data_IF_680870390444
#
_entry.id   IF_680870390444
#
_cell.length_a   1.000
_cell.length_b   1.000
_cell.length_c   1.000
_cell.angle_alpha   90.00
_cell.angle_beta   90.00
_cell.angle_gamma   90.00
#
_symmetry.space_group_name_H-M   'P 1'
#
loop_
_entity.id
_entity.type
_entity.pdbx_description
1 polymer ?
#
# COMPACT_ATOMS: atom_id res chain seq x y z
N UNK A 1 21.68 13.04 -22.30
CA UNK A 1 20.89 13.51 -20.72
C UNK A 1 21.26 12.39 -19.99
N UNK A 2 21.76 12.29 -18.68
CA UNK A 2 22.02 10.98 -17.89
C UNK A 2 20.48 10.91 -17.54
N UNK A 3 20.19 9.85 -17.34
CA UNK A 3 18.49 9.59 -16.45
C UNK A 3 19.00 9.20 -15.40
N UNK A 4 17.93 9.63 -14.47
CA UNK A 4 18.07 9.57 -13.03
C UNK A 4 17.97 8.36 -12.99
N UNK A 5 17.19 7.96 -11.61
CA UNK A 5 17.48 6.26 -11.29
C UNK A 5 15.55 6.20 -10.94
N UNK A 6 14.91 7.01 -10.63
CA UNK A 6 13.48 6.50 -10.76
C UNK A 6 13.03 6.88 -12.45
N UNK A 7 13.30 7.70 -13.01
CA UNK A 7 13.14 7.62 -14.74
C UNK A 7 13.65 5.93 -14.85
N UNK A 8 14.44 5.55 -15.03
CA UNK A 8 15.07 4.41 -15.23
C UNK A 8 14.01 3.26 -14.75
N UNK A 9 13.72 3.24 -13.17
CA UNK A 9 12.49 2.40 -12.96
C UNK A 9 11.44 2.37 -13.35
N UNK A 10 10.81 3.60 -13.44
CA UNK A 10 9.38 3.98 -13.86
C UNK A 10 9.54 3.32 -15.63
N UNK A 11 10.62 3.45 -16.03
CA UNK A 11 10.35 2.88 -17.32
C UNK A 11 10.53 1.42 -17.51
N UNK A 12 11.22 0.60 -16.45
CA UNK A 12 11.58 -0.76 -16.42
C UNK A 12 9.81 -1.15 -15.69
N UNK A 13 9.55 -0.35 -15.02
CA UNK A 13 7.83 -0.62 -14.52
C UNK A 13 7.15 -0.46 -15.75
N UNK A 14 6.65 0.11 -16.33
CA UNK A 14 6.20 0.32 -17.38
C UNK A 14 6.06 -0.91 -18.36
N UNK A 15 7.14 -1.36 -18.59
CA UNK A 15 7.70 -2.72 -19.40
C UNK A 15 6.83 -3.66 -19.21
N UNK A 16 7.39 -4.04 -17.57
CA UNK A 16 7.03 -5.37 -16.87
C UNK A 16 5.22 -5.46 -16.57
N UNK A 17 4.54 -4.21 -16.54
CA UNK A 17 3.63 -4.10 -16.54
C UNK A 17 2.60 -3.97 -17.70
N UNK A 18 3.48 -4.11 -18.33
CA UNK A 18 2.71 -3.56 -20.10
C UNK A 18 1.83 -2.70 -20.03
N UNK A 19 2.46 -1.40 -19.47
CA UNK A 19 1.65 -0.55 -19.31
C UNK A 19 2.07 0.75 -19.99
N UNK A 20 1.54 1.78 -20.97
CA UNK A 20 2.39 2.59 -21.67
C UNK A 20 2.13 3.84 -20.87
N UNK A 21 2.64 4.79 -21.15
CA UNK A 21 2.62 6.36 -21.08
C UNK A 21 0.78 7.03 -20.66
N UNK A 22 0.23 6.52 -21.65
CA UNK A 22 -0.99 6.86 -21.57
C UNK A 22 -2.11 6.06 -20.67
N UNK A 23 -1.96 5.27 -20.43
CA UNK A 23 -2.82 4.12 -19.63
C UNK A 23 -2.52 5.17 -18.34
N UNK A 24 -0.73 5.19 -18.05
CA UNK A 24 -0.89 5.81 -16.54
C UNK A 24 -1.10 7.11 -16.56
N UNK A 25 -1.32 8.20 -17.38
CA UNK A 25 -2.12 8.89 -17.64
C UNK A 25 -3.74 8.99 -16.93
N UNK A 26 -4.26 7.96 -17.48
CA UNK A 26 -5.81 7.84 -17.42
C UNK A 26 -5.48 7.24 -16.14
N UNK A 27 -5.10 6.03 -15.44
CA UNK A 27 -5.40 5.67 -14.34
C UNK A 27 -4.51 6.71 -13.06
N UNK A 28 -3.39 7.49 -13.34
CA UNK A 28 -3.14 8.60 -12.07
C UNK A 28 -3.97 9.80 -12.42
N UNK A 29 -3.81 10.06 -13.25
CA UNK A 29 -4.90 11.83 -13.76
C UNK A 29 -3.94 12.39 -13.42
N UNK A 30 -2.41 12.12 -14.15
CA UNK A 30 -1.42 13.04 -14.44
C UNK A 30 -1.37 13.16 -15.51
N UNK A 31 -0.85 14.44 -16.14
CA UNK A 31 -1.41 14.68 -17.75
C UNK A 31 -0.08 14.26 -17.92
N UNK A 32 0.12 13.74 -19.39
CA UNK A 32 0.80 12.94 -20.55
C UNK A 32 1.86 13.94 -20.71
N UNK A 33 1.84 14.88 -20.01
CA UNK A 33 3.26 16.06 -19.78
C UNK A 33 4.33 15.41 -18.86
N UNK A 34 3.44 15.80 -18.05
CA UNK A 34 3.88 15.35 -16.74
C UNK A 34 4.76 14.21 -16.13
N UNK A 35 4.10 12.65 -16.66
CA UNK A 35 4.47 11.37 -17.10
C UNK A 35 5.86 11.37 -18.31
N UNK A 36 5.71 12.24 -19.52
CA UNK A 36 6.72 12.27 -20.47
C UNK A 36 7.93 12.60 -19.83
N UNK A 37 7.78 14.06 -18.79
CA UNK A 37 8.85 14.54 -18.04
C UNK A 37 9.75 13.54 -17.20
N UNK A 38 8.89 12.60 -16.39
CA UNK A 38 9.67 11.71 -15.50
C UNK A 38 9.81 10.83 -16.22
N UNK A 39 9.94 10.10 -17.38
CA UNK A 39 10.07 8.88 -18.21
C UNK A 39 11.40 9.43 -19.18
N UNK A 40 11.74 10.72 -19.66
CA UNK A 40 12.53 11.31 -19.76
C UNK A 40 14.00 11.70 -19.01
N UNK A 41 13.43 11.61 -17.40
CA UNK A 41 14.71 11.98 -16.35
C UNK A 41 14.53 13.39 -16.47
N UNK A 42 13.69 14.27 -16.85
CA UNK A 42 13.66 16.03 -17.24
C UNK A 42 14.01 16.58 -15.78
N UNK A 43 13.14 15.53 -14.30
CA UNK A 43 12.98 16.14 -13.21
C UNK A 43 12.19 14.85 -12.72
N UNK A 44 12.63 14.91 -11.21
CA UNK A 44 11.86 14.07 -10.25
C UNK A 44 10.63 13.84 -10.06
N UNK A 45 9.54 13.31 -9.65
CA UNK A 45 7.98 13.01 -8.91
C UNK A 45 8.21 13.39 -7.42
N UNK A 46 7.44 14.48 -7.07
CA UNK A 46 7.55 14.39 -5.33
C UNK A 46 6.75 13.18 -4.80
N UNK A 47 7.10 12.83 -3.81
CA UNK A 47 7.13 11.69 -2.89
C UNK A 47 5.42 11.09 -2.99
N UNK A 48 4.47 12.17 -2.77
CA UNK A 48 3.04 11.92 -3.29
C UNK A 48 2.68 11.85 -4.63
N UNK A 49 3.31 11.62 -5.26
CA UNK A 49 3.17 11.47 -7.11
C UNK A 49 3.78 10.32 -7.07
N UNK A 50 5.27 9.66 -6.61
CA UNK A 50 5.96 8.65 -6.80
C UNK A 50 4.73 7.48 -6.00
N UNK A 51 3.88 7.58 -4.96
CA UNK A 51 3.04 6.70 -4.34
C UNK A 51 1.88 6.43 -5.23
N UNK A 52 1.45 7.44 -5.71
CA UNK A 52 0.56 7.35 -6.56
C UNK A 52 0.75 6.40 -7.72
N UNK A 53 1.77 6.83 -8.67
CA UNK A 53 2.62 5.66 -9.60
C UNK A 53 2.34 3.84 -9.29
N UNK A 54 3.27 4.37 -8.18
CA UNK A 54 3.81 3.04 -7.43
C UNK A 54 2.27 1.69 -7.07
N UNK A 55 1.40 2.40 -6.79
CA UNK A 55 0.22 1.74 -6.49
C UNK A 55 -0.77 1.46 -8.25
N UNK A 56 -0.81 2.20 -9.30
CA UNK A 56 -0.86 1.55 -10.16
C UNK A 56 -0.17 0.65 -10.84
N UNK A 57 1.44 0.95 -10.82
CA UNK A 57 2.33 -0.02 -11.25
C UNK A 57 2.16 -1.23 -10.39
N UNK A 58 1.66 -1.19 -9.44
CA UNK A 58 1.74 -2.33 -8.82
C UNK A 58 3.02 -2.68 -8.04
N UNK A 59 3.82 -1.39 -7.45
CA UNK A 59 5.63 -2.10 -7.10
C UNK A 59 5.79 -1.12 -6.01
N UNK A 60 7.25 -1.50 -5.53
CA UNK A 60 7.00 -0.92 -4.00
C UNK A 60 7.71 0.53 -4.53
N UNK A 61 6.98 1.78 -3.50
CA UNK A 61 7.36 3.17 -4.10
C UNK A 61 8.86 3.35 -3.58
N UNK A 62 9.85 2.75 -2.57
CA UNK A 62 11.04 2.80 -1.86
C UNK A 62 11.79 2.32 -3.15
N UNK A 63 11.53 1.40 -4.02
CA UNK A 63 12.16 0.98 -5.06
C UNK A 63 11.86 2.03 -6.45
N UNK A 64 10.67 2.17 -6.37
CA UNK A 64 10.85 3.49 -7.57
C UNK A 64 11.63 4.68 -6.67
N UNK A 65 11.87 4.95 -5.65
CA UNK A 65 12.30 6.16 -5.47
C UNK A 65 14.28 5.63 -5.49
N UNK A 66 14.41 4.73 -5.87
CA UNK A 66 15.96 4.10 -6.45
C UNK A 66 16.36 3.65 -4.94
N UNK A 67 15.62 3.34 -4.08
CA UNK A 67 16.56 2.38 -2.20
C UNK A 67 16.63 1.23 -3.27
N UNK A 68 17.32 0.50 -2.66
CA UNK A 68 17.89 -1.13 -2.52
C UNK A 68 17.07 -1.78 -1.68
N UNK A 69 16.18 -1.58 -2.52
CA UNK A 69 14.91 -3.00 -1.83
C UNK A 69 14.25 -3.49 -3.35
N UNK A 70 13.67 -4.78 -3.08
CA UNK A 70 13.09 -5.41 -4.08
C UNK A 70 11.78 -4.55 -4.59
N UNK A 71 11.18 -4.37 -5.97
CA UNK A 71 10.89 -3.87 -7.19
C UNK A 71 9.22 -4.54 -6.77
N UNK A 72 9.23 -5.70 -6.12
CA UNK A 72 7.62 -6.62 -5.89
C UNK A 72 7.86 -6.55 -4.59
N UNK A 73 6.24 -5.96 -4.14
CA UNK A 73 5.83 -5.97 -2.70
C UNK A 73 5.39 -7.53 -2.42
N UNK A 74 6.79 -8.09 -1.67
CA UNK A 74 6.64 -9.41 -1.27
C UNK A 74 5.66 -9.97 -0.33
N UNK A 75 5.08 -11.27 -0.84
CA UNK A 75 3.83 -11.20 -0.47
C UNK A 75 3.33 -12.11 -1.68
N UNK A 76 2.55 -13.41 -1.54
CA UNK A 76 2.19 -14.54 -2.12
C UNK A 76 0.47 -13.31 -2.51
N UNK A 77 0.66 -13.07 -3.49
CA UNK A 77 -1.20 -12.79 -3.90
C UNK A 77 -2.33 -13.70 -4.32
N UNK A 78 -2.39 -14.50 -3.26
CA UNK A 78 -3.66 -15.05 -2.67
C UNK A 78 -4.74 -13.96 -2.93
N UNK A 79 -5.31 -14.45 -4.39
CA UNK A 79 -7.03 -13.77 -4.44
C UNK A 79 -7.68 -14.30 -3.54
N UNK A 80 -8.30 -13.45 -2.56
CA UNK A 80 -9.49 -14.03 -1.98
C UNK A 80 -10.47 -13.19 -2.45
N UNK A 81 -11.52 -14.55 -3.51
CA UNK A 81 -12.83 -13.99 -3.34
C UNK A 81 -13.76 -13.56 -2.42
N UNK A 82 -14.05 -12.42 -2.55
CA UNK A 82 -14.62 -11.17 -1.40
C UNK A 82 -16.13 -10.76 -2.18
N UNK A 83 -16.86 -11.75 -3.34
CA UNK A 83 -17.81 -11.51 -3.88
C UNK A 83 -18.12 -10.34 -4.76
N UNK A 84 -18.55 -9.56 -5.20
CA UNK A 84 -18.83 -8.81 -6.77
C UNK A 84 -18.08 -7.61 -7.05
N UNK A 85 -17.22 -7.15 -5.82
CA UNK A 85 -16.47 -6.23 -5.38
C UNK A 85 -15.14 -6.80 -5.24
N UNK A 86 -13.92 -6.01 -6.59
CA UNK A 86 -12.99 -5.87 -6.56
C UNK A 86 -12.21 -4.85 -5.85
N UNK A 87 -12.29 -5.43 -4.87
CA UNK A 87 -11.28 -4.20 -3.69
C UNK A 87 -9.95 -4.52 -4.33
N UNK A 88 -9.52 -3.21 -4.27
CA UNK A 88 -7.95 -3.10 -4.50
C UNK A 88 -7.30 -3.56 -3.13
N UNK A 89 -6.20 -3.93 -2.81
CA UNK A 89 -6.27 -4.88 -1.83
C UNK A 89 -4.61 -3.63 -1.15
N UNK A 90 -5.37 -2.83 -0.19
CA UNK A 90 -4.77 -2.67 1.33
C UNK A 90 -5.17 -3.96 1.65
N UNK A 91 -4.14 -4.79 1.91
CA UNK A 91 -4.06 -5.95 2.81
C UNK A 91 -5.11 -5.59 3.54
N UNK A 92 -6.34 -6.71 3.61
CA UNK A 92 -6.89 -6.74 5.18
C UNK A 92 -6.01 -7.56 5.94
N UNK A 93 -5.76 -6.38 6.69
CA UNK A 93 -4.72 -7.13 7.86
C UNK A 93 -5.58 -7.94 8.51
N UNK A 94 -5.46 -9.04 8.70
CA UNK A 94 -6.30 -10.10 9.75
C UNK A 94 -5.65 -9.48 11.30
N UNK A 95 -6.68 -8.61 11.68
CA UNK A 95 -6.07 -7.73 13.01
C UNK A 95 -5.67 -9.05 14.11
N UNK A 96 -6.19 -9.81 14.11
CA UNK A 96 -6.24 -10.77 15.37
C UNK A 96 -4.50 -11.47 14.90
N UNK A 97 -4.35 -12.00 13.79
CA UNK A 97 -3.27 -12.54 13.51
C UNK A 97 -2.02 -11.81 13.59
N UNK A 98 -2.22 -10.18 13.74
CA UNK A 98 -0.92 -8.92 13.38
C UNK A 98 -1.21 -8.78 15.14
N UNK A 99 -1.87 -8.83 15.94
CA UNK A 99 -1.98 -9.28 17.12
C UNK A 99 -1.46 -10.00 17.92
N UNK A 100 -1.43 -11.55 17.45
CA UNK A 100 -0.84 -12.29 17.84
C UNK A 100 0.25 -13.12 17.55
N UNK A 101 0.58 -12.24 16.45
CA UNK A 101 2.32 -12.56 16.02
C UNK A 101 3.27 -11.35 16.69
N UNK A 102 2.81 -10.92 17.61
CA UNK A 102 3.67 -10.13 18.58
C UNK A 102 3.92 -8.35 17.60
N UNK A 103 3.73 -8.27 16.75
CA UNK A 103 4.05 -7.28 15.51
C UNK A 103 3.63 -5.94 16.60
N UNK A 104 4.75 -5.19 16.69
CA UNK A 104 4.35 -3.61 17.26
C UNK A 104 3.80 -2.77 16.02
N UNK A 105 2.71 -1.99 16.52
CA UNK A 105 2.00 -1.17 15.67
C UNK A 105 2.61 -0.06 16.03
N UNK A 106 3.26 0.75 14.68
CA UNK A 106 4.06 2.07 15.28
C UNK A 106 3.29 2.75 14.26
N UNK A 107 2.24 3.74 14.85
CA UNK A 107 2.09 5.03 14.13
C UNK A 107 2.74 6.16 14.60
N UNK A 108 2.78 6.96 12.98
CA UNK A 108 3.97 7.70 13.10
C UNK A 108 4.87 8.71 14.12
N UNK A 109 5.69 7.41 14.30
CA UNK A 109 6.85 7.21 15.55
C UNK A 109 6.70 6.72 16.87
N UNK A 110 5.47 6.67 16.98
CA UNK A 110 4.92 6.04 18.78
C UNK A 110 4.81 5.02 18.56
N UNK A 111 5.32 4.05 20.11
CA UNK A 111 4.73 2.72 19.90
C UNK A 111 3.85 2.74 20.94
N UNK A 112 2.56 1.87 20.44
CA UNK A 112 1.25 2.10 21.55
C UNK A 112 1.79 0.45 22.95
N UNK A 113 1.47 1.04 23.94
CA UNK A 113 1.09 0.15 24.96
C UNK A 113 0.31 -0.63 25.16
N UNK A 114 0.39 -1.77 25.36
CA UNK A 114 -0.51 -3.07 25.46
C UNK A 114 -2.26 -2.43 25.82
N UNK A 115 -2.49 -1.38 26.98
CA UNK A 115 -3.13 -1.03 27.00
C UNK A 115 -4.08 0.28 26.18
N UNK A 116 -2.65 1.10 25.10
CA UNK A 116 -3.45 1.59 24.11
C UNK A 116 -4.26 0.85 23.40
N UNK A 117 -3.50 -0.38 22.56
CA UNK A 117 -4.02 -1.36 21.56
C UNK A 117 -5.19 -1.94 22.40
N UNK A 118 -5.11 -2.12 23.26
CA UNK A 118 -6.75 -2.66 23.85
C UNK A 118 -7.48 -1.75 23.55
N UNK A 119 -7.45 -0.24 23.96
CA UNK A 119 -8.64 0.38 23.55
C UNK A 119 -8.66 0.69 22.26
N UNK A 120 -7.51 0.44 21.32
CA UNK A 120 -7.87 1.28 20.16
C UNK A 120 -8.47 -0.06 19.28
N UNK A 121 -8.64 -1.54 19.80
CA UNK A 121 -9.26 -2.56 19.40
C UNK A 121 -10.82 -2.37 19.99
N UNK A 122 -11.34 -1.74 21.29
CA UNK A 122 -12.41 -1.64 21.10
C UNK A 122 -13.21 -0.42 20.43
N UNK A 123 -11.98 0.54 20.37
CA UNK A 123 -12.81 2.12 19.24
C UNK A 123 -12.82 1.51 17.47
N UNK A 124 -11.90 0.50 17.14
CA UNK A 124 -12.28 -0.26 15.94
C UNK A 124 -13.27 -0.96 15.94
N UNK A 125 -13.43 -1.84 16.59
CA UNK A 125 -14.76 -3.12 16.54
C UNK A 125 -15.61 -1.85 17.09
N UNK A 126 -16.01 -1.06 17.59
CA UNK A 126 -17.38 -0.96 17.38
C UNK A 126 -17.67 0.68 15.89
N UNK A 127 -16.86 0.84 15.58
CA UNK A 127 -16.64 1.87 14.56
C UNK A 127 -17.10 1.10 13.66
N UNK A 128 -16.55 -0.21 13.26
CA UNK A 128 -16.79 -1.64 11.75
C UNK A 128 -17.35 -2.38 12.10
N UNK A 129 -18.00 -2.89 13.57
CA UNK A 129 -19.00 -3.86 13.39
C UNK A 129 -20.74 -3.68 13.06
N UNK A 130 -20.86 -3.26 11.87
CA UNK A 130 -22.16 -3.06 12.03
C UNK A 130 -22.99 -4.20 11.22
N UNK A 131 -22.29 -5.28 11.29
CA UNK A 131 -23.20 -6.51 10.18
C UNK A 131 -22.54 -7.92 10.71
N UNK A 132 -22.02 -7.87 11.81
CA UNK A 132 -21.36 -9.04 12.68
C UNK A 132 -22.53 -9.34 14.24
N UNK A 133 -22.95 -10.38 14.56
CA UNK A 133 -23.78 -10.75 15.35
C UNK A 133 -23.61 -9.78 16.76
N UNK A 134 -24.03 -8.83 17.25
CA UNK A 134 -23.52 -8.93 18.61
C UNK A 134 -23.52 -9.56 19.88
N UNK A 135 -22.58 -10.53 19.82
CA UNK A 135 -21.85 -11.19 20.97
C UNK A 135 -20.29 -11.07 20.94
N UNK A 136 -19.99 -10.06 21.89
CA UNK A 136 -18.31 -9.98 21.83
C UNK A 136 -17.79 -11.28 22.74
N UNK A 137 -16.60 -11.75 22.17
CA UNK A 137 -16.17 -12.97 22.77
C UNK A 137 -15.83 -13.15 24.26
N UNK A 138 -16.35 -14.05 25.13
CA UNK A 138 -16.96 -13.72 26.40
C UNK A 138 -15.32 -13.58 27.72
N UNK A 139 -14.19 -13.96 26.44
CA UNK A 139 -13.18 -13.93 27.42
C UNK A 139 -11.85 -13.14 26.74
N UNK A 140 -12.07 -12.08 26.69
CA UNK A 140 -10.75 -11.28 26.58
C UNK A 140 -9.74 -10.69 27.22
N UNK A 141 -9.81 -11.66 28.40
CA UNK A 141 -9.09 -11.25 29.63
C UNK A 141 -8.14 -12.82 29.27
N UNK A 142 -7.34 -13.18 28.35
CA UNK A 142 -7.03 -14.90 28.23
C UNK A 142 -5.74 -14.67 27.45
N UNK A 143 -5.37 -13.73 26.75
CA UNK A 143 -5.02 -14.13 25.36
C UNK A 143 -3.97 -13.09 25.27
#
# INVERSE_FOLDING_TARGET
MEKNIFSERLSLALKERNLNQAELSKRTGFSSSQINHWVKGKYEAKQDKIYRISLVLDVNPAWLMGFDVPMELGGEKESIDIGERKIFPYRSIDLQELFQSGAEIRFSSYILTKKQVRQLRKVLYAVFSEDLPIIPPKDWDVM
#
